data_IF_581344384979
#
_entry.id   IF_581344384979
#
_cell.length_a   1.000
_cell.length_b   1.000
_cell.length_c   1.000
_cell.angle_alpha   90.00
_cell.angle_beta   90.00
_cell.angle_gamma   90.00
#
_symmetry.space_group_name_H-M   'P 1'
#
loop_
_entity.id
_entity.type
_entity.pdbx_description
1 polymer ?
#
# COMPACT_ATOMS: atom_id res chain seq x y z
N UNK A 1 9.65 6.32 12.62
CA UNK A 1 8.14 6.34 13.11
C UNK A 1 7.34 6.16 12.11
N UNK A 2 7.25 7.00 10.75
CA UNK A 2 6.54 6.72 9.74
C UNK A 2 6.42 5.16 8.44
N UNK A 3 7.71 4.55 9.22
CA UNK A 3 7.67 2.66 9.12
C UNK A 3 6.11 2.02 10.21
N UNK A 4 6.24 2.53 11.63
CA UNK A 4 4.92 1.79 12.21
C UNK A 4 3.55 2.41 11.63
N UNK A 5 3.29 3.44 11.08
CA UNK A 5 2.44 4.33 10.90
C UNK A 5 1.83 3.27 9.36
N UNK A 6 2.64 2.52 8.81
CA UNK A 6 2.14 2.36 6.99
C UNK A 6 1.19 1.61 6.72
N UNK A 7 0.70 1.21 8.50
CA UNK A 7 -0.66 0.04 8.04
C UNK A 7 -2.04 0.95 7.84
N UNK A 8 -1.57 2.05 8.67
CA UNK A 8 -2.76 3.00 8.30
C UNK A 8 -2.94 4.38 7.52
N UNK A 9 -1.77 3.71 6.22
CA UNK A 9 -1.42 5.02 5.33
C UNK A 9 -1.77 4.22 4.03
N UNK A 10 -3.35 4.81 3.23
CA UNK A 10 -3.09 4.34 1.90
C UNK A 10 -2.12 4.78 0.71
N UNK A 11 -1.81 3.59 0.13
CA UNK A 11 -0.58 4.08 -0.68
C UNK A 11 0.62 4.01 -0.38
N UNK A 12 0.93 4.33 1.24
CA UNK A 12 2.46 4.63 1.34
C UNK A 12 3.30 4.64 0.82
N UNK A 13 3.39 3.65 0.16
CA UNK A 13 4.54 3.02 -0.95
C UNK A 13 5.02 3.85 -2.04
N UNK A 14 4.12 5.12 -2.44
CA UNK A 14 3.95 6.11 -3.14
C UNK A 14 4.41 7.31 -2.77
N UNK A 15 4.10 7.61 -1.71
CA UNK A 15 4.88 8.74 -1.08
C UNK A 15 5.81 8.61 -0.39
N UNK A 16 6.33 7.62 -0.15
CA UNK A 16 7.60 7.09 0.49
C UNK A 16 8.47 7.22 -0.42
N UNK A 17 8.57 6.82 -1.68
CA UNK A 17 9.84 6.33 -2.84
C UNK A 17 10.31 7.41 -2.54
N UNK A 18 9.81 8.76 -3.15
CA UNK A 18 10.45 10.14 -3.44
C UNK A 18 11.39 10.42 -2.27
N UNK A 19 10.91 10.35 -0.82
CA UNK A 19 11.35 10.73 0.02
C UNK A 19 12.48 9.69 0.59
N UNK A 20 12.43 8.58 0.24
CA UNK A 20 13.85 7.60 0.60
C UNK A 20 15.09 7.67 -0.70
N UNK A 21 14.44 8.23 -1.73
CA UNK A 21 15.66 8.92 -2.88
C UNK A 21 16.30 10.03 -1.75
N UNK A 22 15.90 10.93 -0.99
CA UNK A 22 16.79 11.92 -0.38
C UNK A 22 17.66 11.35 0.66
N UNK A 23 17.65 9.75 0.86
CA UNK A 23 18.12 9.60 1.93
C UNK A 23 19.26 8.54 1.85
N UNK A 24 19.84 8.51 0.48
CA UNK A 24 20.39 7.52 -0.37
C UNK A 24 22.40 8.25 -0.24
N UNK A 25 22.91 7.58 0.23
CA UNK A 25 24.59 8.36 0.25
C UNK A 25 24.93 9.13 -0.97
N UNK A 26 24.42 9.14 -2.03
CA UNK A 26 24.65 10.31 -2.66
C UNK A 26 23.71 11.65 -2.74
N UNK A 27 22.51 11.60 -1.83
CA UNK A 27 22.11 12.91 -1.55
C UNK A 27 23.28 13.87 -1.04
N UNK A 28 23.38 15.16 -1.90
CA UNK A 28 23.63 16.51 -1.27
C UNK A 28 23.25 16.94 -0.50
N UNK A 29 24.74 17.27 0.62
CA UNK A 29 23.94 18.11 1.97
C UNK A 29 24.43 19.54 1.73
N UNK A 30 23.49 20.33 2.03
CA UNK A 30 21.37 20.50 2.21
C UNK A 30 21.07 19.66 1.96
N UNK A 31 19.83 18.62 2.23
CA UNK A 31 18.93 18.71 1.48
C UNK A 31 18.02 19.62 0.98
N UNK A 32 18.59 19.52 -0.56
CA UNK A 32 17.66 20.35 -1.25
C UNK A 32 16.43 19.56 -2.23
N UNK A 33 15.04 19.72 -1.19
CA UNK A 33 14.04 18.91 -1.91
C UNK A 33 13.40 19.65 -2.97
N UNK A 34 12.96 18.43 -4.03
CA UNK A 34 12.15 19.18 -4.84
C UNK A 34 10.75 19.40 -4.64
N UNK A 35 10.05 19.87 -5.90
CA UNK A 35 8.64 20.06 -5.58
C UNK A 35 7.81 18.73 -5.34
N UNK A 36 8.24 17.84 -6.16
CA UNK A 36 7.45 16.32 -5.76
C UNK A 36 8.05 15.98 -4.25
N UNK A 37 9.08 16.16 -3.66
CA UNK A 37 9.54 15.45 -2.42
C UNK A 37 8.76 16.35 -1.62
N UNK A 38 8.27 17.72 -1.53
CA UNK A 38 7.61 18.35 -0.85
C UNK A 38 6.34 17.78 -1.07
N UNK A 39 5.39 17.76 -2.10
CA UNK A 39 4.18 17.24 -2.51
C UNK A 39 4.42 15.99 -1.77
N UNK A 40 5.09 14.83 -1.74
CA UNK A 40 4.82 13.81 -0.96
C UNK A 40 4.85 14.08 0.25
N UNK A 41 5.92 14.60 0.81
CA UNK A 41 5.74 15.03 2.29
C UNK A 41 4.24 15.54 2.37
N UNK A 42 3.86 16.26 2.00
CA UNK A 42 2.92 16.92 2.46
C UNK A 42 1.47 15.96 2.38
N UNK A 43 1.47 15.16 1.53
CA UNK A 43 0.88 14.34 1.38
C UNK A 43 0.59 12.99 2.35
N UNK A 44 1.81 12.82 2.84
CA UNK A 44 1.93 11.67 4.11
C UNK A 44 1.27 12.24 4.99
N UNK A 45 1.72 13.85 5.49
CA UNK A 45 1.38 14.41 6.42
C UNK A 45 -0.23 14.31 6.69
N UNK A 46 -1.43 14.72 5.64
CA UNK A 46 -2.48 14.98 5.36
C UNK A 46 -3.06 13.30 5.69
N UNK A 47 -2.73 11.98 5.07
CA UNK A 47 -2.94 11.08 5.66
C UNK A 47 -2.99 10.21 6.33
N UNK A 48 -2.19 10.70 7.77
CA UNK A 48 -1.73 10.31 9.13
C UNK A 48 -2.69 11.32 9.41
N UNK A 49 -2.66 12.67 9.65
CA UNK A 49 -3.99 13.13 9.95
C UNK A 49 -5.37 12.48 9.77
N UNK A 50 -5.55 12.29 8.47
CA UNK A 50 -7.05 11.48 8.28
C UNK A 50 -6.89 9.80 8.08
N UNK A 51 -6.18 9.38 8.93
CA UNK A 51 -5.91 7.48 9.50
C UNK A 51 -6.96 7.36 9.76
N UNK A 52 -7.73 6.33 8.80
CA UNK A 52 -8.75 5.53 9.66
C UNK A 52 -8.76 4.72 10.76
N UNK A 53 -9.79 4.87 11.37
CA UNK A 53 -9.96 3.54 12.16
C UNK A 53 -9.55 2.24 11.58
N UNK A 54 -9.04 1.62 11.99
CA UNK A 54 -9.06 -0.36 11.49
C UNK A 54 -9.08 -0.93 12.76
N UNK A 55 -9.64 -1.91 11.78
CA UNK A 55 -10.12 -3.15 12.69
C UNK A 55 -9.45 -4.30 12.89
N UNK A 56 -9.84 -4.65 14.53
CA UNK A 56 -8.58 -5.93 14.62
C UNK A 56 -9.05 -6.96 13.83
N UNK A 57 -8.22 -7.63 13.69
CA UNK A 57 -7.94 -9.27 12.91
C UNK A 57 -9.24 -9.87 13.63
N UNK A 58 -10.02 -10.24 12.96
CA UNK A 58 -11.11 -11.07 13.37
C UNK A 58 -10.90 -12.90 12.88
N UNK A 59 -10.33 -13.90 13.25
CA UNK A 59 -9.73 -15.07 12.72
C UNK A 59 -10.93 -15.87 12.39
N UNK A 60 -12.11 -15.56 12.75
CA UNK A 60 -13.36 -16.10 12.98
C UNK A 60 -14.06 -15.99 11.54
N UNK A 61 -13.72 -14.66 11.02
CA UNK A 61 -14.39 -14.32 9.53
C UNK A 61 -13.17 -14.44 8.17
N UNK A 62 -13.24 -14.76 7.65
CA UNK A 62 -12.64 -14.70 5.75
C UNK A 62 -11.96 -13.22 6.05
N UNK A 63 -10.84 -12.88 5.24
CA UNK A 63 -10.37 -11.71 4.53
C UNK A 63 -10.65 -11.43 3.20
N UNK A 64 -10.70 -10.00 3.14
CA UNK A 64 -10.96 -9.85 1.85
C UNK A 64 -9.68 -9.04 1.37
N UNK A 65 -8.80 -9.36 0.22
CA UNK A 65 -7.84 -8.63 -0.12
C UNK A 65 -8.22 -7.66 -1.32
N UNK A 66 -8.26 -6.05 -1.43
CA UNK A 66 -8.77 -5.34 -2.78
C UNK A 66 -7.15 -5.08 -3.38
N UNK A 67 -6.67 -5.13 -4.55
CA UNK A 67 -5.56 -4.70 -4.53
C UNK A 67 -5.63 -3.73 -6.11
N UNK A 68 -4.54 -2.91 -6.27
CA UNK A 68 -4.22 -2.12 -7.34
C UNK A 68 -2.55 -1.93 -7.75
N UNK A 69 -2.39 -1.53 -8.68
CA UNK A 69 -0.95 -1.55 -9.49
C UNK A 69 -0.81 -0.17 -10.11
N UNK A 70 0.03 0.99 -9.34
CA UNK A 70 0.19 2.23 -10.51
C UNK A 70 1.65 2.26 -10.34
N UNK A 71 2.52 2.29 -11.34
CA UNK A 71 3.81 3.23 -12.03
C UNK A 71 4.79 2.03 -11.18
N UNK A 72 4.34 1.07 -11.13
CA UNK A 72 5.45 0.14 -10.86
C UNK A 72 4.94 -0.26 -8.78
N UNK A 73 4.02 0.33 -8.27
CA UNK A 73 3.57 0.11 -6.69
C UNK A 73 2.51 0.13 -6.30
N UNK A 74 2.64 -1.17 -5.96
CA UNK A 74 1.35 -2.48 -5.67
C UNK A 74 0.59 -1.66 -4.01
N UNK A 75 -0.59 -1.37 -4.34
CA UNK A 75 -1.06 -0.48 -3.10
C UNK A 75 -2.67 -1.72 -3.70
N UNK A 76 -2.93 -1.80 -1.49
CA UNK A 76 -4.08 -2.87 -1.19
C UNK A 76 -4.51 -2.24 0.06
N UNK A 77 -5.86 -2.93 0.57
CA UNK A 77 -6.67 -2.78 1.37
C UNK A 77 -7.09 -4.11 1.59
N UNK A 78 -6.42 -5.03 2.54
CA UNK A 78 -7.20 -5.90 4.00
C UNK A 78 -8.35 -5.66 4.47
N UNK A 79 -9.11 -6.29 4.39
CA UNK A 79 -10.33 -6.14 4.50
C UNK A 79 -11.15 -7.06 5.35
N UNK A 80 -12.39 -7.07 6.34
CA UNK A 80 -12.90 -8.27 6.92
C UNK A 80 -14.59 -7.53 7.07
N UNK A 81 -15.09 -7.99 6.83
CA UNK A 81 -17.00 -8.32 7.25
C UNK A 81 -17.21 -7.74 8.89
N UNK A 82 -17.76 -6.48 8.52
CA UNK A 82 -18.25 -5.87 10.32
C UNK A 82 -19.75 -5.45 9.80
N UNK A 83 -20.78 -5.54 10.23
CA UNK A 83 -22.55 -5.51 9.93
C UNK A 83 -22.55 -5.49 8.56
N UNK A 84 -22.73 -4.70 7.52
CA UNK A 84 -22.53 -4.48 6.54
C UNK A 84 -22.14 -3.74 5.41
N UNK A 85 -20.97 -3.32 6.20
CA UNK A 85 -19.94 -3.23 5.16
C UNK A 85 -18.39 -3.54 5.52
N UNK A 86 -17.80 -4.04 4.56
CA UNK A 86 -15.90 -4.41 4.74
C UNK A 86 -15.13 -2.95 5.30
N UNK A 87 -15.22 -3.64 6.63
CA UNK A 87 -14.05 -2.66 7.47
C UNK A 87 -12.49 -3.03 7.05
N UNK A 88 -11.89 -2.01 6.79
CA UNK A 88 -10.42 -2.39 6.75
C UNK A 88 -9.35 -2.68 8.07
N UNK A 89 -8.82 -3.88 8.06
CA UNK A 89 -7.77 -4.12 8.79
C UNK A 89 -6.68 -3.64 8.35
N UNK A 90 -5.78 -3.72 7.13
CA UNK A 90 -5.10 -2.92 7.35
C UNK A 90 -4.50 -2.29 5.96
N UNK A 91 -3.81 -1.43 5.61
CA UNK A 91 -3.69 -0.90 4.29
C UNK A 91 -2.03 -1.60 3.99
N UNK A 92 -1.81 -2.00 2.60
CA UNK A 92 -0.78 -2.64 2.07
C UNK A 92 -0.06 -1.87 1.06
N UNK A 93 1.10 -1.60 0.64
CA UNK A 93 1.59 -1.38 0.10
C UNK A 93 2.93 -1.60 -0.52
N UNK A 94 3.64 -1.90 -1.47
CA UNK A 94 5.24 -2.41 -2.27
C UNK A 94 5.02 -1.90 -3.30
N UNK A 95 6.90 -1.75 -3.60
CA UNK A 95 7.24 -1.61 -4.78
C UNK A 95 7.41 -3.02 -5.84
N UNK A 96 6.78 -3.29 -6.61
CA UNK A 96 7.55 -4.47 -7.52
C UNK A 96 8.72 -4.02 -7.74
N UNK A 97 9.41 -5.24 -7.93
CA UNK A 97 10.72 -5.41 -8.51
C UNK A 97 11.09 -5.12 -9.98
N UNK A 98 12.14 -4.73 -10.09
CA UNK A 98 12.34 -4.12 -11.87
C UNK A 98 11.94 -4.95 -12.53
N UNK A 99 12.19 -6.23 -12.20
CA UNK A 99 11.56 -7.19 -13.49
C UNK A 99 10.13 -7.18 -13.70
N UNK A 100 9.11 -7.33 -12.79
CA UNK A 100 7.87 -6.97 -12.57
C UNK A 100 7.37 -5.87 -13.35
N UNK A 101 8.05 -4.80 -13.04
CA UNK A 101 7.74 -2.94 -13.35
C UNK A 101 8.13 -3.16 -15.01
N UNK A 102 9.17 -4.14 -15.53
CA UNK A 102 9.23 -4.03 -17.03
C UNK A 102 7.79 -4.75 -17.85
N UNK A 103 6.95 -5.70 -17.31
CA UNK A 103 5.90 -6.16 -17.51
C UNK A 103 4.58 -5.08 -17.90
N UNK A 104 4.04 -5.85 -19.32
CA UNK A 104 2.36 -4.79 -19.00
C UNK A 104 1.46 -4.78 -18.12
N UNK A 105 0.87 -3.88 -18.00
CA UNK A 105 -0.14 -3.50 -16.99
C UNK A 105 -0.99 -5.01 -16.07
N UNK A 106 -1.23 -5.69 -17.11
CA UNK A 106 -2.17 -6.82 -16.73
C UNK A 106 -1.36 -8.03 -15.86
N UNK A 107 0.01 -8.09 -16.02
CA UNK A 107 1.01 -8.86 -15.57
C UNK A 107 0.97 -8.16 -14.21
N UNK A 108 1.49 -6.91 -14.14
CA UNK A 108 2.09 -6.34 -13.24
C UNK A 108 1.09 -5.98 -11.69
N UNK A 109 -0.63 -6.15 -12.48
CA UNK A 109 -1.51 -6.17 -11.39
C UNK A 109 -0.91 -7.59 -10.56
N UNK A 110 -0.92 -8.75 -11.94
CA UNK A 110 -0.77 -10.38 -11.11
C UNK A 110 0.41 -10.19 -9.99
N UNK A 111 1.31 -9.40 -10.18
CA UNK A 111 2.76 -9.17 -9.33
C UNK A 111 2.30 -8.54 -8.30
N UNK A 112 1.28 -7.18 -8.44
CA UNK A 112 0.90 -6.24 -7.12
C UNK A 112 0.29 -7.40 -6.52
N UNK A 113 -0.51 -7.76 -7.02
CA UNK A 113 -1.73 -9.44 -6.02
C UNK A 113 -0.72 -10.17 -4.82
N UNK A 114 0.27 -10.77 -5.81
CA UNK A 114 1.38 -11.86 -5.12
C UNK A 114 2.02 -11.29 -4.23
N UNK A 115 2.59 -9.90 -4.20
CA UNK A 115 3.58 -9.29 -3.60
C UNK A 115 2.45 -8.84 -2.23
N UNK A 116 1.18 -8.80 -2.19
CA UNK A 116 0.57 -7.88 -1.58
C UNK A 116 -0.20 -9.12 -0.68
N UNK A 117 -0.41 -10.16 -1.12
CA UNK A 117 -0.48 -11.59 -0.68
C UNK A 117 0.13 -11.83 0.34
N UNK A 118 1.82 -11.80 0.04
CA UNK A 118 2.87 -12.41 0.42
C UNK A 118 2.78 -11.38 1.68
N UNK A 119 2.53 -9.33 1.84
CA UNK A 119 2.67 -9.28 2.97
C UNK A 119 1.26 -9.51 3.42
N UNK A 120 0.00 -9.51 3.11
CA UNK A 120 -0.63 -10.13 3.99
C UNK A 120 -0.70 -11.73 4.62
N UNK A 121 0.11 -12.12 4.31
CA UNK A 121 0.26 -13.29 4.96
C UNK A 121 0.74 -13.56 6.99
N UNK A 122 1.26 -12.17 7.13
CA UNK A 122 1.47 -11.96 8.35
C UNK A 122 0.81 -11.53 9.39
N UNK A 123 -0.44 -11.29 8.96
CA UNK A 123 -1.81 -10.75 9.41
C UNK A 123 -2.76 -12.28 9.37
N UNK A 124 -3.35 -12.56 8.36
CA UNK A 124 -4.18 -13.45 7.92
C UNK A 124 -3.43 -14.66 8.49
N UNK A 125 -2.36 -15.33 8.58
CA UNK A 125 -2.36 -16.28 9.72
C UNK A 125 -2.30 -17.69 8.64
N UNK A 126 -2.78 -17.47 7.78
CA UNK A 126 -3.39 -19.28 7.32
C UNK A 126 -4.32 -19.53 7.41
N UNK A 127 -5.52 -18.10 7.80
CA UNK A 127 -7.01 -18.42 7.29
C UNK A 127 -7.50 -17.58 6.16
N UNK A 128 -8.74 -18.43 5.40
CA UNK A 128 -9.20 -17.86 4.20
C UNK A 128 -9.10 -16.35 3.71
N UNK A 129 -8.46 -16.47 2.40
CA UNK A 129 -7.78 -14.98 1.76
C UNK A 129 -9.00 -15.07 0.71
N UNK A 130 -9.71 -13.88 0.43
CA UNK A 130 -10.22 -13.85 -1.03
C UNK A 130 -9.48 -12.44 -1.78
N UNK A 131 -8.96 -12.25 -3.11
CA UNK A 131 -8.28 -11.67 -3.24
C UNK A 131 -9.18 -11.03 -5.10
N UNK A 132 -9.35 -9.78 -4.43
CA UNK A 132 -10.51 -8.75 -5.30
C UNK A 132 -9.41 -8.02 -6.56
N UNK A 133 -9.56 -7.86 -7.39
CA UNK A 133 -9.13 -6.69 -8.42
C UNK A 133 -10.17 -5.33 -8.39
N UNK A 134 -9.62 -4.25 -8.06
CA UNK A 134 -9.95 -3.21 -8.12
C UNK A 134 -10.13 -2.51 -9.68
N UNK A 135 -11.43 -2.82 -9.92
CA UNK A 135 -11.38 -2.17 -11.62
C UNK A 135 -11.57 -0.64 -10.99
N UNK A 136 -11.21 0.56 -10.81
CA UNK A 136 -11.34 1.83 -10.61
C UNK A 136 -12.21 1.75 -12.15
N UNK A 137 -13.11 1.59 -12.40
CA UNK A 137 -13.76 2.50 -13.16
C UNK A 137 -13.50 4.12 -14.05
N UNK A 138 -12.91 3.93 -14.62
CA UNK A 138 -12.50 5.41 -15.69
C UNK A 138 -13.96 6.30 -15.46
N UNK A 139 -13.66 7.41 -14.35
CA UNK A 139 -14.40 8.87 -14.60
C UNK A 139 -13.55 9.74 -15.18
#
# INVERSE_FOLDING_TARGET
MIGFCRPWIISAGEWLKPLHELTKEEAEEPLRPNHEQIKAFKALKESLIRAPALGLPNYSKPFELYVHEVKGVASGVLTQAFGNAPRPVAYLSGQLDPVAKGHPGCLRNVAAAALLVEKAQEIVLGHPLTGHKLLMEKR
#
